data_IF_742243990590
#
_entry.id   IF_742243990590
#
_cell.length_a   1.000
_cell.length_b   1.000
_cell.length_c   1.000
_cell.angle_alpha   90.00
_cell.angle_beta   90.00
_cell.angle_gamma   90.00
#
_symmetry.space_group_name_H-M   'P 1'
#
loop_
_entity.id
_entity.type
_entity.pdbx_description
1 polymer ?
#
# COMPACT_ATOMS: atom_id res chain seq x y z
N UNK A 1 24.63 34.56 -21.08
CA UNK A 1 24.77 34.29 -20.22
C UNK A 1 23.69 33.05 -20.34
N UNK A 2 23.62 32.03 -20.47
CA UNK A 2 22.46 31.24 -20.47
C UNK A 2 21.87 31.08 -18.96
N UNK A 3 20.70 31.43 -18.88
CA UNK A 3 19.74 30.99 -17.88
C UNK A 3 19.64 29.44 -18.11
N UNK A 4 20.77 28.98 -16.75
CA UNK A 4 20.92 28.09 -16.10
C UNK A 4 19.00 27.49 -15.49
N UNK A 5 18.44 26.58 -16.80
CA UNK A 5 17.50 26.05 -16.13
C UNK A 5 17.34 25.67 -15.12
N UNK A 6 15.53 26.46 -13.87
CA UNK A 6 16.03 25.78 -12.70
C UNK A 6 15.98 24.44 -12.89
N UNK A 7 16.51 23.33 -12.55
CA UNK A 7 16.45 21.97 -11.94
C UNK A 7 15.28 21.83 -11.54
N UNK A 8 14.33 21.44 -11.61
CA UNK A 8 13.25 21.26 -11.45
C UNK A 8 13.49 20.27 -9.82
N UNK A 9 12.84 21.05 -8.97
CA UNK A 9 13.25 20.34 -7.75
C UNK A 9 12.68 18.99 -7.71
N UNK A 10 13.62 17.91 -7.45
CA UNK A 10 12.73 16.61 -7.32
C UNK A 10 12.90 15.77 -6.26
N UNK A 11 11.64 15.20 -5.94
CA UNK A 11 11.43 14.15 -4.87
C UNK A 11 11.10 13.15 -5.26
N UNK A 12 11.05 12.00 -4.42
CA UNK A 12 11.06 10.64 -4.09
C UNK A 12 9.69 10.44 -3.92
N UNK A 13 8.75 10.09 -4.51
CA UNK A 13 7.50 9.14 -4.20
C UNK A 13 7.76 7.53 -4.21
N UNK A 14 7.41 6.96 -3.39
CA UNK A 14 7.72 5.56 -2.21
C UNK A 14 6.39 5.27 -2.20
N UNK A 15 6.10 3.85 -3.20
CA UNK A 15 4.27 2.79 -3.34
C UNK A 15 4.82 1.64 -2.28
N UNK A 16 6.00 0.85 -2.24
CA UNK A 16 5.77 -0.02 -1.78
C UNK A 16 7.49 -0.27 -1.02
N UNK A 17 7.23 -1.55 0.29
CA UNK A 17 8.48 -1.95 0.47
C UNK A 17 8.48 -3.71 0.48
N UNK A 18 9.22 -3.88 0.06
CA UNK A 18 9.82 -5.37 0.00
C UNK A 18 11.24 -5.80 0.21
N UNK A 19 11.02 -7.46 0.53
CA UNK A 19 12.16 -8.20 0.60
C UNK A 19 13.11 -7.74 -0.58
N UNK A 20 14.62 -7.43 -0.35
CA UNK A 20 15.22 -7.67 -1.58
C UNK A 20 15.80 -8.87 -1.92
N UNK A 21 14.50 -8.92 -3.42
CA UNK A 21 14.55 -9.75 -4.35
C UNK A 21 14.62 -9.22 -5.74
N UNK A 22 15.36 -10.15 -6.61
CA UNK A 22 15.54 -9.77 -8.14
C UNK A 22 13.87 -9.64 -9.12
N UNK A 23 13.04 -10.17 -8.66
CA UNK A 23 11.79 -10.06 -9.14
C UNK A 23 10.84 -8.82 -8.87
N UNK A 24 11.26 -7.58 -7.87
CA UNK A 24 10.42 -6.75 -7.18
C UNK A 24 11.26 -5.79 -8.33
N UNK A 25 12.43 -5.70 -8.85
CA UNK A 25 12.52 -4.66 -10.28
C UNK A 25 12.23 -5.59 -11.72
N UNK A 26 12.12 -6.12 -11.90
CA UNK A 26 11.89 -7.23 -12.51
C UNK A 26 10.17 -6.83 -12.71
N UNK A 27 9.76 -6.48 -12.20
CA UNK A 27 7.88 -6.57 -11.81
C UNK A 27 7.61 -5.23 -12.53
N UNK A 28 7.98 -4.01 -12.00
CA UNK A 28 8.16 -2.73 -12.33
C UNK A 28 9.24 -1.84 -13.38
N UNK A 29 9.67 -2.81 -14.27
CA UNK A 29 10.97 -2.18 -15.10
C UNK A 29 10.02 -1.26 -16.11
N UNK A 30 8.93 -2.39 -16.89
CA UNK A 30 8.31 -1.45 -17.91
C UNK A 30 7.09 -0.50 -16.84
N UNK A 31 6.39 0.08 -15.94
CA UNK A 31 5.16 -0.07 -15.63
C UNK A 31 5.72 2.12 -15.10
N UNK A 32 4.69 2.59 -15.55
CA UNK A 32 4.12 4.10 -15.28
C UNK A 32 4.23 4.17 -14.19
N UNK A 33 4.82 4.87 -13.32
CA UNK A 33 4.28 5.31 -11.86
C UNK A 33 3.54 6.96 -11.90
N UNK A 34 3.74 6.88 -10.70
CA UNK A 34 3.06 8.41 -10.74
C UNK A 34 3.70 9.36 -11.80
N UNK A 35 2.31 10.28 -12.28
CA UNK A 35 3.01 11.01 -13.38
C UNK A 35 3.66 10.82 -14.19
N UNK A 36 3.41 9.18 -14.78
CA UNK A 36 3.80 8.60 -15.61
C UNK A 36 5.17 8.33 -15.95
N UNK A 37 6.09 9.08 -14.41
CA UNK A 37 7.52 8.37 -14.02
C UNK A 37 8.00 6.86 -14.04
N UNK A 38 8.89 6.86 -14.34
CA UNK A 38 9.79 5.55 -14.16
C UNK A 38 9.51 4.89 -12.81
N UNK A 39 9.29 3.82 -12.83
CA UNK A 39 9.38 3.46 -11.34
C UNK A 39 11.08 2.54 -11.49
N UNK A 40 11.83 2.78 -10.02
CA UNK A 40 13.02 2.27 -9.59
C UNK A 40 12.97 1.70 -8.42
N UNK A 41 14.21 0.98 -8.22
CA UNK A 41 14.03 0.11 -7.00
C UNK A 41 15.71 0.70 -6.08
N UNK A 42 15.41 1.46 -4.83
CA UNK A 42 16.24 2.02 -3.96
C UNK A 42 16.48 0.69 -2.50
N UNK A 43 17.57 -0.03 -2.75
CA UNK A 43 17.98 -1.24 -1.66
C UNK A 43 18.75 -0.25 -0.37
N UNK A 44 18.32 -1.06 0.66
CA UNK A 44 18.88 -0.84 2.02
C UNK A 44 18.99 -1.71 3.31
N UNK A 45 19.68 -2.77 3.63
CA UNK A 45 19.29 -3.30 4.51
C UNK A 45 19.12 -5.10 4.13
N UNK A 46 18.81 -5.17 3.04
CA UNK A 46 18.19 -6.13 2.84
C UNK A 46 16.83 -6.74 2.37
N UNK A 47 16.19 -4.69 2.41
CA UNK A 47 14.97 -4.62 1.65
C UNK A 47 15.40 -3.48 0.44
N UNK A 48 13.83 -3.57 -0.24
CA UNK A 48 14.07 -2.62 -0.94
C UNK A 48 12.98 -1.81 -1.50
N UNK A 49 12.77 -0.49 -1.45
CA UNK A 49 11.69 0.74 -2.26
C UNK A 49 11.39 0.39 -3.21
N UNK A 50 10.38 0.17 -3.68
CA UNK A 50 9.67 1.21 -5.41
C UNK A 50 9.57 2.38 -5.32
N UNK A 51 10.23 3.00 -5.84
CA UNK A 51 10.21 4.52 -6.29
C UNK A 51 10.40 5.15 -7.23
N UNK A 52 9.61 6.58 -7.43
CA UNK A 52 9.47 7.33 -8.69
C UNK A 52 10.11 8.68 -8.27
N UNK A 53 10.84 9.37 -8.96
CA UNK A 53 11.09 10.40 -8.95
C UNK A 53 10.02 11.55 -9.56
N UNK A 54 9.72 12.37 -8.89
CA UNK A 54 8.55 13.57 -8.99
C UNK A 54 8.81 14.42 -8.73
N UNK A 55 8.16 15.75 -9.65
CA UNK A 55 8.54 17.35 -8.80
C UNK A 55 7.80 17.41 -7.59
N UNK A 56 8.60 18.17 -6.50
CA UNK A 56 8.77 18.28 -5.47
C UNK A 56 7.35 19.43 -4.89
N UNK A 57 7.40 19.90 -6.22
CA UNK A 57 6.58 21.73 -5.99
C UNK A 57 4.94 20.86 -6.25
N UNK A 58 4.90 19.23 -6.49
CA UNK A 58 3.26 19.23 -6.83
C UNK A 58 3.22 18.44 -5.33
N UNK A 59 3.98 17.97 -4.47
CA UNK A 59 3.93 17.17 -3.28
C UNK A 59 4.01 18.13 -1.99
N UNK A 60 4.34 19.32 -2.35
CA UNK A 60 4.17 20.57 -1.34
C UNK A 60 2.45 20.63 -0.13
N UNK A 61 2.61 20.83 0.81
CA UNK A 61 1.60 20.61 1.45
C UNK A 61 0.26 21.22 1.08
N UNK A 62 0.50 22.67 0.82
CA UNK A 62 -0.37 23.19 -0.48
C UNK A 62 -1.00 22.73 -1.30
N UNK A 63 -0.19 22.25 -2.07
CA UNK A 63 -0.02 21.20 -3.62
C UNK A 63 -0.79 20.09 -2.85
N UNK A 64 -0.53 18.87 -2.68
CA UNK A 64 -1.31 18.53 -1.74
C UNK A 64 -2.62 18.11 -1.31
N UNK A 65 -2.75 19.31 -0.64
CA UNK A 65 -4.07 19.80 -0.36
C UNK A 65 -5.11 19.92 -1.82
N UNK A 66 -4.66 20.81 -2.69
CA UNK A 66 -5.22 21.14 -3.88
C UNK A 66 -5.41 19.93 -4.83
N UNK A 67 -4.54 19.26 -4.91
CA UNK A 67 -4.61 17.39 -5.70
C UNK A 67 -5.56 17.03 -4.82
N UNK A 68 -5.93 17.03 -3.41
CA UNK A 68 -7.11 16.13 -3.16
C UNK A 68 -8.16 16.80 -3.15
N UNK A 69 -8.63 17.92 -3.25
CA UNK A 69 -9.67 18.49 -3.65
C UNK A 69 -9.81 18.27 -5.07
N UNK A 70 -8.99 17.46 -6.34
CA UNK A 70 -9.37 17.49 -7.42
C UNK A 70 -9.41 15.89 -7.84
N UNK A 71 -10.57 15.45 -7.92
CA UNK A 71 -10.41 14.03 -7.54
C UNK A 71 -10.32 13.26 -8.98
N UNK A 72 -10.13 14.04 -10.05
CA UNK A 72 -9.16 13.25 -11.30
C UNK A 72 -8.06 12.68 -10.88
N UNK A 73 -7.03 14.21 -11.08
CA UNK A 73 -6.10 14.11 -10.35
C UNK A 73 -5.55 13.15 -9.34
N UNK A 74 -6.30 12.85 -7.78
CA UNK A 74 -6.45 12.10 -7.00
C UNK A 74 -6.47 10.72 -7.16
N UNK A 75 -7.18 10.52 -8.27
CA UNK A 75 -7.96 8.94 -9.18
C UNK A 75 -6.97 8.61 -9.85
N UNK A 76 -6.47 9.65 -10.39
CA UNK A 76 -4.89 9.05 -11.75
C UNK A 76 -3.57 8.93 -10.56
N UNK A 77 -3.47 9.58 -9.20
CA UNK A 77 -2.09 9.01 -8.81
C UNK A 77 -2.79 7.52 -7.90
N UNK A 78 -4.23 7.61 -7.33
CA UNK A 78 -4.21 5.66 -6.76
C UNK A 78 -3.89 5.25 -7.60
N UNK A 79 -4.47 5.21 -8.89
CA UNK A 79 -4.33 4.33 -10.01
C UNK A 79 -3.11 3.67 -10.01
N UNK A 80 -2.05 4.52 -10.42
CA UNK A 80 -0.73 4.51 -10.91
C UNK A 80 0.15 4.24 -9.73
N UNK A 81 -0.39 4.12 -8.35
CA UNK A 81 0.02 3.96 -7.13
C UNK A 81 -0.17 2.52 -6.90
N UNK A 82 -1.83 2.08 -7.42
CA UNK A 82 -2.44 0.96 -7.08
C UNK A 82 -1.35 -0.23 -7.74
N UNK A 83 -1.23 0.05 -9.03
CA UNK A 83 -0.83 -0.78 -10.33
C UNK A 83 0.43 -1.22 -10.07
N UNK A 84 1.62 0.00 -9.20
CA UNK A 84 2.54 -0.56 -9.10
C UNK A 84 2.99 -1.52 -7.78
N UNK A 85 1.50 -1.56 -6.83
CA UNK A 85 1.82 -2.47 -5.47
C UNK A 85 1.39 -3.71 -6.46
N UNK A 86 0.39 -3.55 -7.19
CA UNK A 86 -0.40 -5.09 -7.62
C UNK A 86 0.74 -5.47 -8.07
N UNK A 87 1.83 -5.28 -9.48
CA UNK A 87 2.73 -5.77 -10.24
C UNK A 87 3.56 -6.11 -9.73
N UNK A 88 4.06 -6.03 -8.02
CA UNK A 88 5.06 -6.03 -7.11
C UNK A 88 4.65 -7.60 -6.48
N UNK A 89 3.16 -7.29 -5.69
CA UNK A 89 2.16 -8.08 -5.23
C UNK A 89 2.60 -9.79 -5.95
N UNK A 90 2.27 -9.37 -7.05
CA UNK A 90 2.00 -10.52 -7.93
C UNK A 90 3.13 -11.22 -8.00
N UNK A 91 4.60 -10.93 -7.75
CA UNK A 91 5.49 -11.51 -7.82
C UNK A 91 6.27 -12.06 -6.60
N UNK A 92 5.81 -10.75 -5.60
CA UNK A 92 6.81 -10.95 -4.64
C UNK A 92 6.01 -10.52 -3.41
N UNK A 93 6.27 -10.78 -1.90
CA UNK A 93 5.61 -9.87 -0.72
C UNK A 93 6.45 -8.40 -0.50
N UNK A 94 4.85 -7.64 -1.02
CA UNK A 94 5.45 -6.28 -0.49
C UNK A 94 4.44 -5.41 0.64
N UNK A 95 4.82 -4.60 0.85
CA UNK A 95 3.81 -3.74 1.88
C UNK A 95 3.96 -2.27 1.54
N UNK A 96 2.57 -2.10 0.89
CA UNK A 96 1.82 -1.31 0.27
C UNK A 96 2.46 0.37 1.50
N UNK A 97 3.26 1.24 1.13
CA UNK A 97 2.84 2.64 1.68
C UNK A 97 1.83 3.47 1.65
N UNK A 98 1.60 3.90 2.17
CA UNK A 98 0.53 5.36 2.01
C UNK A 98 0.60 5.94 0.83
N UNK A 99 -0.68 6.15 0.24
CA UNK A 99 -0.19 7.57 -0.72
C UNK A 99 0.31 8.72 -0.64
N UNK A 100 1.07 9.14 -1.68
CA UNK A 100 1.48 10.62 -1.46
C UNK A 100 2.57 9.89 -0.62
N UNK A 101 3.74 9.45 -0.01
CA UNK A 101 4.62 8.83 0.79
C UNK A 101 5.65 9.60 -0.49
N UNK A 102 6.66 10.52 0.41
CA UNK A 102 7.47 11.32 -0.82
C UNK A 102 8.56 11.24 0.26
N UNK A 103 9.42 11.54 -0.35
CA UNK A 103 11.02 11.91 0.61
C UNK A 103 11.64 13.12 -0.45
N UNK A 104 13.00 13.68 -0.02
CA UNK A 104 13.59 14.69 -0.65
C UNK A 104 14.06 13.97 -2.03
N UNK A 105 14.85 12.72 -1.25
CA UNK A 105 16.02 11.99 -2.62
C UNK A 105 16.27 10.32 -2.13
N UNK A 106 16.95 9.59 -2.61
CA UNK A 106 17.38 8.56 -2.39
C UNK A 106 17.66 8.12 -1.08
N UNK A 107 18.79 8.79 -0.60
CA UNK A 107 19.24 8.94 0.68
C UNK A 107 18.31 9.01 1.71
N UNK A 108 17.30 9.26 1.86
CA UNK A 108 16.25 9.99 2.59
C UNK A 108 15.16 8.00 2.64
N UNK A 109 15.11 7.67 1.49
CA UNK A 109 14.97 6.36 1.32
C UNK A 109 15.02 5.04 1.98
N UNK A 110 16.78 5.66 1.68
CA UNK A 110 17.37 4.61 2.62
C UNK A 110 17.51 4.73 3.76
N UNK A 111 17.87 5.57 4.71
CA UNK A 111 17.74 6.27 5.81
C UNK A 111 16.11 5.70 6.50
N UNK A 112 14.65 5.95 5.78
CA UNK A 112 13.85 4.91 6.18
C UNK A 112 14.19 3.47 6.32
N UNK A 113 14.63 2.79 5.34
CA UNK A 113 14.63 1.85 5.01
C UNK A 113 15.74 1.08 6.45
N UNK A 114 16.76 1.79 6.83
CA UNK A 114 17.60 1.42 7.56
C UNK A 114 17.03 1.52 8.96
N UNK A 115 16.10 2.88 9.14
CA UNK A 115 15.51 3.02 10.46
C UNK A 115 14.51 2.06 11.13
N UNK A 116 13.56 1.76 10.06
CA UNK A 116 12.51 1.06 10.26
C UNK A 116 12.62 -0.37 9.77
N UNK A 117 13.81 -0.64 9.56
CA UNK A 117 13.96 -2.24 9.02
C UNK A 117 13.60 -3.45 9.56
N UNK A 118 13.50 -3.44 10.78
CA UNK A 118 12.93 -4.29 11.90
C UNK A 118 11.51 -4.37 11.68
N UNK A 119 10.68 -3.71 12.13
CA UNK A 119 9.24 -3.71 11.69
C UNK A 119 8.91 -3.68 10.44
N UNK A 120 9.72 -3.65 9.53
CA UNK A 120 8.79 -3.99 7.84
C UNK A 120 8.99 -5.26 7.75
N UNK A 121 10.47 -5.91 7.93
CA UNK A 121 10.33 -7.11 8.26
C UNK A 121 9.67 -8.41 8.87
N UNK A 122 9.15 -7.71 10.29
CA UNK A 122 8.03 -8.34 11.20
C UNK A 122 7.28 -8.61 10.71
N UNK A 123 6.47 -6.98 10.05
CA UNK A 123 5.35 -7.04 9.21
C UNK A 123 5.43 -8.21 7.56
N UNK A 124 6.28 -7.81 6.89
CA UNK A 124 6.58 -8.96 6.23
C UNK A 124 6.35 -10.28 6.42
N UNK A 125 7.20 -10.94 7.44
CA UNK A 125 6.77 -11.69 7.93
C UNK A 125 5.57 -12.54 8.54
N UNK A 126 4.54 -11.56 8.85
CA UNK A 126 3.99 -11.77 8.82
C UNK A 126 2.79 -11.69 8.12
N UNK A 127 2.81 -11.45 6.86
CA UNK A 127 2.38 -11.76 5.44
C UNK A 127 2.76 -13.21 5.00
N UNK A 128 3.94 -13.89 5.31
CA UNK A 128 4.80 -14.63 4.69
C UNK A 128 3.45 -15.95 4.46
N UNK A 129 2.97 -16.65 3.55
CA UNK A 129 2.11 -17.68 3.81
C UNK A 129 0.20 -17.07 3.34
N UNK A 130 0.23 -15.72 3.57
CA UNK A 130 -1.18 -15.74 3.53
C UNK A 130 -1.31 -14.58 2.72
N UNK A 131 -2.98 -14.65 2.20
CA UNK A 131 -3.45 -13.83 0.96
C UNK A 131 -4.06 -12.80 1.68
N UNK A 132 -4.58 -11.30 0.45
CA UNK A 132 -5.59 -10.56 0.76
C UNK A 132 -6.97 -11.13 0.17
N UNK A 133 -7.69 -11.11 0.75
CA UNK A 133 -9.43 -11.26 0.34
C UNK A 133 -10.21 -10.13 0.68
N UNK A 134 -10.85 -9.34 -0.40
CA UNK A 134 -11.76 -8.81 -0.10
C UNK A 134 -13.36 -9.46 -0.20
N UNK A 135 -14.01 -9.36 0.28
CA UNK A 135 -15.30 -10.51 0.46
C UNK A 135 -16.74 -9.38 0.67
N UNK A 136 -17.24 -8.38 -1.02
CA UNK A 136 -18.47 -8.02 -1.07
C UNK A 136 -19.25 -8.74 -0.96
N UNK A 137 -20.33 -8.67 0.75
CA UNK A 137 -21.93 -9.65 0.38
C UNK A 137 -23.12 -8.36 0.02
N UNK A 138 -23.62 -8.30 -0.83
CA UNK A 138 -24.62 -7.82 -1.61
C UNK A 138 -26.30 -8.41 -0.72
N UNK A 139 -26.90 -8.32 0.27
CA UNK A 139 -28.26 -8.80 0.55
C UNK A 139 -29.39 -7.89 0.10
N UNK A 140 -29.84 -8.48 -0.75
CA UNK A 140 -30.95 -8.01 -1.01
C UNK A 140 -32.10 -7.81 0.17
N UNK A 141 -32.50 -6.87 -0.08
CA UNK A 141 -33.64 -5.97 1.66
C UNK A 141 -35.02 -6.66 1.66
N UNK A 142 -35.91 -7.17 0.25
CA UNK A 142 -36.71 -7.77 -0.28
C UNK A 142 -37.13 -9.21 -0.10
N UNK A 143 -35.49 -9.70 -0.45
CA UNK A 143 -35.70 -11.19 0.42
C UNK A 143 -35.60 -11.80 1.49
N UNK A 144 -36.56 -11.49 2.58
CA UNK A 144 -36.62 -12.34 4.20
C UNK A 144 -36.53 -13.70 3.51
N UNK A 145 -35.50 -14.11 3.77
CA UNK A 145 -35.23 -16.17 4.27
C UNK A 145 -36.37 -16.19 4.93
N UNK A 146 -37.33 -17.35 4.15
CA UNK A 146 -38.66 -17.79 4.86
C UNK A 146 -38.19 -18.58 6.00
N UNK A 147 -37.72 -17.98 7.40
CA UNK A 147 -38.16 -18.85 8.72
C UNK A 147 -38.57 -20.52 8.44
N UNK A 148 -37.68 -21.02 8.21
CA UNK A 148 -38.26 -22.44 8.32
C UNK A 148 -38.67 -22.44 9.85
N UNK A 149 -39.85 -22.63 10.28
CA UNK A 149 -40.33 -22.70 11.37
C UNK A 149 -39.65 -24.25 12.11
N UNK A 150 -38.83 -24.20 12.83
CA UNK A 150 -38.79 -25.29 14.01
C UNK A 150 -39.12 -24.90 15.49
N UNK A 151 -40.51 -24.92 14.83
CA UNK A 151 -41.10 -25.08 16.35
C UNK A 151 -40.87 -26.75 16.65
N UNK A 152 -40.52 -26.52 17.98
CA UNK A 152 -40.46 -28.30 18.79
C UNK A 152 -39.52 -27.72 20.23
N UNK A 153 -40.49 -27.32 20.86
CA UNK A 153 -39.81 -26.88 22.52
C UNK A 153 -38.95 -28.17 23.24
N UNK A 154 -38.28 -27.79 23.81
CA UNK A 154 -37.82 -28.70 24.86
C UNK A 154 -36.59 -27.73 25.90
N UNK A 155 -37.50 -27.47 26.72
CA UNK A 155 -37.18 -27.33 28.57
C UNK A 155 -36.24 -25.99 28.99
N UNK A 156 -36.23 -25.66 30.10
CA UNK A 156 -35.67 -24.41 30.61
C UNK A 156 -34.59 -24.94 31.88
N UNK A 157 -33.44 -24.39 31.60
CA UNK A 157 -32.74 -23.46 32.52
C UNK A 157 -31.71 -24.44 33.82
N UNK A 158 -31.26 -23.97 34.66
CA UNK A 158 -29.75 -23.06 34.39
C UNK A 158 -28.21 -22.86 34.94
N UNK A 159 -27.95 -21.79 34.77
CA UNK A 159 -26.92 -21.42 35.27
C UNK A 159 -25.47 -22.51 36.36
N UNK A 160 -23.84 -22.07 36.20
CA UNK A 160 -22.56 -21.69 36.83
C UNK A 160 -21.88 -22.31 36.97
N UNK A 161 -20.77 -21.74 36.29
CA UNK A 161 -19.00 -21.76 37.08
C UNK A 161 -18.62 -23.06 37.54
N UNK A 162 -17.29 -22.87 37.32
CA UNK A 162 -16.05 -23.17 37.98
C UNK A 162 -15.08 -24.11 37.66
N UNK A 163 -13.88 -24.46 37.33
CA UNK A 163 -12.74 -24.88 37.51
C UNK A 163 -11.61 -24.64 38.42
N UNK A 164 -11.54 -25.34 39.13
CA UNK A 164 -10.32 -25.51 40.00
C UNK A 164 -9.47 -26.94 40.22
N UNK A 165 -7.95 -26.75 39.61
CA UNK A 165 -6.97 -27.39 40.36
C UNK A 165 -6.35 -26.15 40.36
#
# INVERSE_FOLDING_TARGET
MTPVGNEEETAVYVYAVTREVPEAEAAVAALPGVLGTPVRTVSEGGLTALAGRVPAHLFGEEALKRQLEDLEQLESMARAHNAVVEAVTARTLALPLRLATVYLDEERVREMLRERAEEFRELLGRLEGHLELGVKVYADPQHRPAASEQSGAGERAPAARAAVS
#
